data_IF_110231051298
#
_entry.id   IF_110231051298
#
_cell.length_a   1.000
_cell.length_b   1.000
_cell.length_c   1.000
_cell.angle_alpha   90.00
_cell.angle_beta   90.00
_cell.angle_gamma   90.00
#
_symmetry.space_group_name_H-M   'P 1'
#
loop_
_entity.id
_entity.type
_entity.pdbx_description
1 polymer ?
#
# COMPACT_ATOMS: atom_id res chain seq x y z
N UNK A 1 0.73 -10.02 23.65
CA UNK A 1 1.21 -9.95 22.70
C UNK A 1 0.59 -8.40 22.36
N UNK A 2 -0.94 -8.35 22.80
CA UNK A 2 -1.72 -7.00 22.66
C UNK A 2 -1.13 -5.78 23.12
N UNK A 3 0.30 -5.44 24.55
CA UNK A 3 0.68 -4.69 25.05
C UNK A 3 1.76 -3.79 23.45
N UNK A 4 2.38 -4.89 22.98
CA UNK A 4 3.58 -4.23 22.30
C UNK A 4 2.74 -3.50 20.96
N UNK A 5 1.64 -3.54 20.72
CA UNK A 5 1.18 -3.30 19.45
C UNK A 5 0.64 -1.67 20.09
N UNK A 6 0.21 -1.78 21.10
CA UNK A 6 -0.37 -0.26 21.16
C UNK A 6 1.44 0.57 21.25
N UNK A 7 2.29 0.21 21.69
CA UNK A 7 3.53 1.09 22.14
C UNK A 7 3.93 1.30 20.74
N UNK A 8 4.04 0.43 19.32
CA UNK A 8 4.37 0.60 18.04
C UNK A 8 3.10 1.91 17.51
N UNK A 9 2.05 1.49 17.84
CA UNK A 9 0.64 2.91 16.94
C UNK A 9 1.59 3.97 17.82
N UNK A 10 1.64 3.97 19.20
CA UNK A 10 1.77 5.40 20.13
C UNK A 10 2.81 6.27 19.57
N UNK A 11 4.13 5.41 19.28
CA UNK A 11 5.55 5.92 18.25
C UNK A 11 5.58 6.56 17.11
N UNK A 12 4.22 5.96 16.37
CA UNK A 12 4.13 6.57 14.95
C UNK A 12 3.20 7.48 15.16
N UNK A 13 1.88 7.55 15.83
CA UNK A 13 1.02 8.88 16.22
C UNK A 13 2.32 10.04 16.77
N UNK A 14 3.27 9.61 17.89
CA UNK A 14 3.87 10.52 18.17
C UNK A 14 5.06 11.39 17.35
N UNK A 15 5.84 10.30 16.50
CA UNK A 15 6.56 10.44 15.06
C UNK A 15 5.95 11.37 14.00
N UNK A 16 4.23 11.49 14.34
CA UNK A 16 3.46 12.37 13.09
C UNK A 16 3.62 13.66 13.64
N UNK A 17 3.17 13.58 14.93
CA UNK A 17 3.00 15.29 15.92
C UNK A 17 4.50 15.79 15.49
N UNK A 18 5.78 14.91 16.01
CA UNK A 18 6.48 15.75 16.04
C UNK A 18 7.37 16.30 14.84
N UNK A 19 7.03 15.59 13.55
CA UNK A 19 7.23 16.20 12.05
C UNK A 19 6.19 17.09 11.78
N UNK A 20 4.83 17.52 12.63
CA UNK A 20 4.02 19.18 12.73
C UNK A 20 4.37 19.49 13.32
N UNK A 21 4.99 19.51 14.31
CA UNK A 21 5.86 21.19 14.93
C UNK A 21 6.69 21.82 14.26
N UNK A 22 7.27 20.92 13.50
CA UNK A 22 8.71 21.50 12.61
C UNK A 22 8.26 22.31 11.73
N UNK A 23 7.31 21.85 10.70
CA UNK A 23 6.48 21.96 9.32
C UNK A 23 6.18 23.82 9.52
N UNK A 24 5.69 24.27 10.73
CA UNK A 24 4.96 25.24 10.61
C UNK A 24 5.94 26.55 10.43
N UNK A 25 7.52 26.62 10.38
CA UNK A 25 8.30 27.61 10.12
C UNK A 25 8.49 28.51 9.00
N UNK A 26 8.23 27.40 7.83
CA UNK A 26 8.70 28.33 6.39
C UNK A 26 7.51 28.81 5.92
N UNK A 27 7.12 29.91 6.10
CA UNK A 27 6.31 31.22 5.02
C UNK A 27 6.81 30.97 4.08
N UNK A 28 6.26 31.12 2.91
CA UNK A 28 6.03 32.03 1.67
C UNK A 28 6.93 31.35 0.69
N UNK A 29 6.68 31.37 -0.46
CA UNK A 29 7.01 31.65 -2.03
C UNK A 29 6.99 30.26 -2.67
N UNK A 30 6.59 29.00 -2.67
CA UNK A 30 6.12 28.42 -4.05
C UNK A 30 4.91 27.12 -2.97
N UNK A 31 3.80 27.96 -2.87
CA UNK A 31 2.62 27.49 -2.76
C UNK A 31 2.13 25.92 -3.52
N UNK A 32 3.00 25.61 -4.14
CA UNK A 32 2.60 23.86 -5.20
C UNK A 32 3.49 23.12 -4.76
N UNK A 33 4.75 23.42 -3.80
CA UNK A 33 5.55 22.33 -2.91
C UNK A 33 4.87 22.39 -1.51
N UNK A 34 5.33 20.72 -1.59
CA UNK A 34 4.33 20.45 -0.14
C UNK A 34 4.30 18.83 0.12
N UNK A 35 4.84 18.68 1.75
CA UNK A 35 4.72 17.08 2.08
C UNK A 35 3.20 17.10 2.56
N UNK A 36 3.11 16.04 2.06
CA UNK A 36 1.20 15.56 2.67
C UNK A 36 1.67 14.31 3.59
N UNK A 37 0.92 13.77 4.52
CA UNK A 37 0.94 12.83 5.25
C UNK A 37 -0.55 12.04 4.96
N UNK A 38 -0.25 10.54 4.72
CA UNK A 38 -1.41 9.58 4.23
C UNK A 38 -1.99 8.86 5.26
N UNK A 39 -3.68 8.59 5.05
CA UNK A 39 -4.00 7.41 5.95
C UNK A 39 -4.43 6.66 5.10
N UNK A 40 -4.81 5.35 5.01
CA UNK A 40 -5.15 4.62 3.62
C UNK A 40 -5.71 3.36 4.36
N UNK A 41 -6.90 3.03 3.86
CA UNK A 41 -7.88 1.81 4.18
C UNK A 41 -8.23 1.01 2.42
N UNK A 42 -8.00 -0.03 2.70
CA UNK A 42 -8.39 -0.43 1.10
C UNK A 42 -9.10 -2.13 1.05
N UNK A 43 -10.00 -2.12 0.67
CA UNK A 43 -10.68 -3.54 0.52
C UNK A 43 -11.39 -3.89 -0.88
N UNK A 44 -10.76 -5.24 -1.58
CA UNK A 44 -11.51 -5.68 -2.83
C UNK A 44 -11.30 -7.21 -3.26
N UNK A 45 -11.17 -7.64 -4.30
CA UNK A 45 -10.66 -8.99 -4.93
C UNK A 45 -9.69 -8.74 -5.60
N UNK A 46 -8.75 -10.07 -5.66
CA UNK A 46 -8.02 -10.67 -6.63
C UNK A 46 -8.20 -12.19 -6.89
N UNK A 47 -7.84 -12.38 -8.07
CA UNK A 47 -7.70 -13.07 -8.98
C UNK A 47 -6.42 -13.92 -9.93
N UNK A 48 -5.93 -15.19 -9.70
CA UNK A 48 -4.81 -15.14 -10.55
C UNK A 48 -5.40 -15.48 -11.66
N UNK A 49 -4.46 -14.87 -12.78
CA UNK A 49 -5.14 -14.86 -14.23
C UNK A 49 -5.18 -16.01 -15.03
N UNK A 50 -4.90 -17.18 -14.61
CA UNK A 50 -4.99 -18.44 -14.90
C UNK A 50 -5.95 -19.29 -14.12
N UNK A 51 -6.27 -19.19 -12.93
CA UNK A 51 -6.78 -19.90 -11.90
C UNK A 51 -7.89 -19.32 -11.90
N UNK A 52 -9.67 -20.23 -11.76
CA UNK A 52 -10.76 -19.71 -11.31
C UNK A 52 -11.01 -19.12 -9.83
N UNK A 53 -10.00 -19.02 -8.97
CA UNK A 53 -9.71 -18.66 -7.44
C UNK A 53 -10.05 -17.38 -6.97
N UNK A 54 -10.63 -16.98 -6.57
CA UNK A 54 -11.07 -16.01 -5.99
C UNK A 54 -10.70 -15.36 -4.61
N UNK A 55 -9.80 -14.49 -4.48
CA UNK A 55 -9.53 -13.81 -2.96
C UNK A 55 -10.27 -13.29 -2.47
N UNK A 56 -10.40 -12.31 -1.33
CA UNK A 56 -10.83 -11.56 -0.68
C UNK A 56 -9.42 -10.23 -0.02
N UNK A 57 -9.20 -9.15 -0.41
CA UNK A 57 -8.18 -8.58 -0.07
C UNK A 57 -9.18 -7.19 1.03
N UNK A 58 -8.07 -6.98 2.19
CA UNK A 58 -7.90 -6.13 2.50
C UNK A 58 -6.80 -5.17 3.59
N UNK A 59 -6.94 -3.96 3.47
CA UNK A 59 -5.83 -3.77 4.02
C UNK A 59 -5.96 -2.32 4.18
N UNK A 60 -4.44 -1.48 4.99
CA UNK A 60 -4.06 -0.08 4.92
C UNK A 60 -2.78 0.41 5.67
N UNK A 61 -2.64 1.81 5.41
CA UNK A 61 -1.55 1.85 5.63
C UNK A 61 -1.50 3.31 6.10
N UNK A 62 0.02 3.74 6.04
CA UNK A 62 0.13 5.14 6.25
C UNK A 62 1.49 5.71 5.57
N UNK A 63 1.31 6.54 4.56
CA UNK A 63 2.42 7.18 3.96
C UNK A 63 2.41 8.41 3.65
N UNK A 64 3.22 9.01 2.59
CA UNK A 64 3.87 10.15 2.39
C UNK A 64 3.76 10.60 0.91
N UNK A 65 3.18 11.38 0.84
CA UNK A 65 3.26 12.45 -0.79
C UNK A 65 3.74 13.75 -0.85
N UNK A 66 4.97 14.08 -1.84
CA UNK A 66 5.56 15.05 -1.94
C UNK A 66 5.26 15.52 -3.21
N UNK A 67 4.73 16.94 -3.24
CA UNK A 67 4.30 17.62 -4.04
C UNK A 67 5.67 18.42 -4.83
N UNK A 68 5.90 18.32 -6.17
CA UNK A 68 7.04 19.08 -6.95
C UNK A 68 6.55 20.13 -7.87
N UNK A 69 5.18 19.67 -7.64
CA UNK A 69 4.56 20.61 -9.52
C UNK A 69 2.94 20.87 -8.99
N UNK A 70 2.20 21.93 -9.11
CA UNK A 70 1.13 21.95 -9.17
C UNK A 70 0.03 20.70 -9.23
N UNK A 71 0.92 19.73 -10.21
CA UNK A 71 -0.38 18.66 -10.62
C UNK A 71 0.58 17.23 -10.85
N UNK A 72 1.74 17.02 -10.59
CA UNK A 72 2.83 16.19 -10.35
C UNK A 72 3.45 16.17 -8.38
N UNK A 73 2.80 14.95 -8.24
CA UNK A 73 3.90 14.58 -6.49
C UNK A 73 4.40 13.11 -6.94
N UNK A 74 5.03 12.86 -5.81
CA UNK A 74 5.57 11.22 -5.33
C UNK A 74 5.04 10.75 -4.29
N UNK A 75 4.53 9.36 -4.44
CA UNK A 75 3.35 8.69 -3.25
C UNK A 75 4.09 7.55 -2.67
N UNK A 76 4.52 7.53 -1.75
CA UNK A 76 5.29 6.25 -1.18
C UNK A 76 4.15 6.21 0.52
N UNK A 77 3.63 4.64 0.81
CA UNK A 77 3.64 4.27 1.91
C UNK A 77 3.69 2.97 2.52
N UNK A 78 3.77 2.57 3.63
CA UNK A 78 3.93 1.85 4.47
C UNK A 78 2.69 0.44 4.41
N UNK A 79 2.21 -0.67 3.82
CA UNK A 79 0.66 -1.12 3.89
C UNK A 79 0.85 -2.59 4.11
N UNK A 80 -0.10 -2.43 5.38
CA UNK A 80 -0.52 -3.76 5.58
C UNK A 80 -1.62 -4.39 4.59
N UNK A 81 -1.64 -5.51 4.28
CA UNK A 81 -2.56 -6.35 3.66
C UNK A 81 -2.57 -7.40 3.56
N UNK A 82 -3.79 -8.18 3.92
CA UNK A 82 -4.25 -9.45 4.23
C UNK A 82 -5.37 -10.05 2.86
N UNK A 83 -5.15 -10.98 2.74
CA UNK A 83 -5.41 -11.79 1.54
C UNK A 83 -6.18 -12.62 2.19
N UNK A 84 -7.57 -13.07 1.89
CA UNK A 84 -8.26 -14.33 2.14
C UNK A 84 -8.74 -15.07 1.26
N UNK A 85 -8.36 -16.41 1.09
CA UNK A 85 -8.72 -17.60 0.48
C UNK A 85 -10.02 -18.44 0.78
N UNK A 86 -11.62 -18.13 0.53
CA UNK A 86 -12.67 -18.34 1.14
C UNK A 86 -12.32 -20.00 1.12
N UNK A 87 -12.18 -20.41 -0.09
CA UNK A 87 -12.48 -22.02 -0.62
C UNK A 87 -11.75 -23.04 0.65
N UNK A 88 -10.30 -22.93 1.04
CA UNK A 88 -9.76 -23.73 1.82
C UNK A 88 -9.45 -22.62 3.23
N UNK A 89 -9.99 -21.63 3.42
CA UNK A 89 -9.63 -20.47 4.41
C UNK A 89 -8.58 -20.40 5.23
N UNK A 90 -7.69 -19.72 3.72
CA UNK A 90 -6.22 -19.49 3.67
C UNK A 90 -6.01 -18.37 4.09
N UNK A 91 -5.30 -17.92 4.98
CA UNK A 91 -4.35 -16.38 4.83
C UNK A 91 -3.35 -16.15 4.63
N UNK A 92 -3.05 -14.69 3.78
CA UNK A 92 -1.88 -14.68 3.28
C UNK A 92 -1.79 -12.61 4.02
N UNK A 93 -0.66 -12.48 4.74
CA UNK A 93 -0.10 -11.55 5.02
C UNK A 93 0.55 -10.72 4.30
N UNK A 94 0.55 -9.40 3.93
CA UNK A 94 1.95 -8.78 3.28
C UNK A 94 2.04 -7.44 3.72
N UNK A 95 3.36 -6.90 3.72
CA UNK A 95 3.52 -5.57 4.26
C UNK A 95 4.57 -4.85 2.67
N UNK A 96 3.32 -3.90 2.21
CA UNK A 96 3.95 -3.66 0.88
C UNK A 96 4.16 -2.15 0.94
N UNK A 97 5.53 -1.54 0.08
CA UNK A 97 5.82 -0.23 -0.24
C UNK A 97 5.39 -0.10 -1.59
N UNK A 98 4.34 0.81 -1.65
CA UNK A 98 4.39 1.15 -3.31
C UNK A 98 5.62 2.53 -3.34
N UNK A 99 5.68 2.82 -4.34
CA UNK A 99 6.10 4.37 -5.13
C UNK A 99 5.67 4.88 -6.49
N UNK A 100 5.36 5.30 -5.97
CA UNK A 100 3.70 6.05 -7.32
C UNK A 100 4.17 7.10 -7.71
N UNK A 101 4.17 8.03 -9.45
CA UNK A 101 3.83 9.09 -9.54
C UNK A 101 2.52 9.27 -9.83
N UNK A 102 2.45 10.71 -8.56
CA UNK A 102 0.55 10.80 -9.17
C UNK A 102 0.78 12.37 -9.86
N UNK A 103 -0.71 12.10 -10.34
CA UNK A 103 -0.86 13.28 -11.37
C UNK A 103 -2.42 13.90 -10.43
N UNK A 104 -2.49 15.10 -10.26
CA UNK A 104 -3.47 15.64 -9.50
C UNK A 104 -4.06 16.80 -9.86
N UNK A 105 -5.03 16.67 -9.39
CA UNK A 105 -6.13 18.08 -9.44
C UNK A 105 -6.80 19.05 -8.21
N UNK A 106 -7.49 19.36 -8.03
CA UNK A 106 -8.42 19.99 -6.73
C UNK A 106 -9.04 18.73 -6.14
N UNK A 107 -9.93 18.00 -7.86
CA UNK A 107 -10.94 16.75 -7.32
C UNK A 107 -10.81 15.50 -7.75
N UNK A 108 -9.76 15.32 -8.56
CA UNK A 108 -9.14 13.77 -9.16
C UNK A 108 -7.61 13.40 -8.91
N UNK A 109 -7.76 12.58 -8.94
CA UNK A 109 -5.99 12.13 -9.06
C UNK A 109 -5.72 10.11 -9.55
N UNK A 110 -4.79 10.54 -10.07
CA UNK A 110 -4.47 9.33 -10.59
C UNK A 110 -3.13 9.06 -10.61
N UNK A 111 -2.76 7.46 -9.62
CA UNK A 111 -1.90 7.39 -9.48
C UNK A 111 -1.09 5.82 -10.27
N UNK A 112 0.19 5.88 -10.38
CA UNK A 112 0.62 4.56 -11.11
C UNK A 112 2.29 4.37 -10.80
N UNK A 113 2.29 3.35 -10.25
CA UNK A 113 4.16 3.05 -10.16
C UNK A 113 4.22 1.06 -9.87
N UNK A 114 4.86 1.21 -9.05
CA UNK A 114 5.52 -0.25 -8.47
C UNK A 114 5.72 -0.26 -6.87
N UNK A 115 5.04 -1.48 -6.40
CA UNK A 115 5.15 -2.23 -5.17
C UNK A 115 5.92 -3.18 -5.20
N UNK A 116 6.56 -3.07 -4.01
CA UNK A 116 7.07 -4.59 -3.44
C UNK A 116 6.21 -4.67 -2.25
N UNK A 117 5.99 -6.09 -2.01
CA UNK A 117 5.39 -6.71 -0.73
C UNK A 117 6.17 -7.83 -0.37
N UNK A 118 6.46 -8.13 0.68
CA UNK A 118 6.90 -9.11 1.65
C UNK A 118 6.18 -10.08 2.36
N UNK A 119 5.72 -11.06 2.40
CA UNK A 119 5.18 -11.77 2.63
C UNK A 119 5.34 -12.18 4.15
N UNK A 120 4.35 -12.41 5.20
CA UNK A 120 4.67 -12.28 6.80
C UNK A 120 4.16 -13.52 7.07
N UNK A 121 3.76 -14.43 6.46
CA UNK A 121 3.10 -15.36 7.03
C UNK A 121 4.46 -16.73 6.58
N UNK A 122 5.41 -16.48 5.79
CA UNK A 122 6.48 -17.11 5.72
C UNK A 122 7.43 -17.25 6.93
N UNK A 123 7.10 -16.44 7.63
CA UNK A 123 8.25 -16.37 9.10
C UNK A 123 7.23 -17.03 10.09
N UNK A 124 5.93 -17.83 10.34
CA UNK A 124 5.87 -18.54 11.44
C UNK A 124 5.38 -19.60 11.10
N UNK A 125 5.00 -20.34 10.07
CA UNK A 125 4.62 -21.47 9.66
C UNK A 125 4.97 -22.41 8.98
N UNK A 126 5.59 -24.29 9.75
CA UNK A 126 6.06 -25.25 9.38
C UNK A 126 5.17 -25.54 7.36
N UNK A 127 4.19 -24.29 7.06
CA UNK A 127 4.18 -24.23 5.44
C UNK A 127 4.37 -23.24 4.60
N UNK A 128 5.39 -22.85 5.63
CA UNK A 128 5.97 -21.68 4.65
C UNK A 128 6.29 -21.49 3.46
N UNK A 129 5.39 -22.50 2.47
CA UNK A 129 5.66 -23.00 1.01
C UNK A 129 4.49 -22.33 -0.16
N UNK A 130 4.45 -21.01 0.73
CA UNK A 130 3.30 -20.24 -0.23
C UNK A 130 3.03 -18.56 0.06
N UNK A 131 3.98 -17.96 0.77
CA UNK A 131 4.13 -16.84 1.12
C UNK A 131 5.43 -16.01 0.55
N UNK A 132 5.27 -15.48 -0.62
CA UNK A 132 6.05 -15.25 -1.43
C UNK A 132 6.22 -13.62 -1.52
N UNK A 133 7.50 -13.28 -1.84
CA UNK A 133 7.41 -11.56 -1.95
C UNK A 133 7.24 -11.53 -3.26
N UNK A 134 6.18 -10.36 -3.38
CA UNK A 134 5.83 -9.78 -4.28
C UNK A 134 5.88 -8.63 -5.31
N UNK A 135 6.38 -8.18 -6.68
CA UNK A 135 6.52 -7.58 -7.43
C UNK A 135 5.09 -7.34 -7.57
N UNK A 136 4.60 -5.79 -7.85
CA UNK A 136 3.65 -5.52 -8.32
C UNK A 136 3.91 -4.35 -9.42
N UNK A 137 3.10 -3.84 -10.41
CA UNK A 137 2.69 -2.66 -10.84
C UNK A 137 1.42 -2.22 -10.44
N UNK A 138 1.18 -1.40 -10.15
CA UNK A 138 -0.22 -0.52 -9.33
C UNK A 138 -0.86 0.50 -10.05
N UNK A 139 -1.82 0.74 -10.41
CA UNK A 139 -2.66 2.12 -11.40
C UNK A 139 -3.68 1.98 -10.13
N UNK A 140 -3.97 3.95 -9.77
CA UNK A 140 -5.32 3.80 -8.94
C UNK A 140 -5.62 5.54 -9.46
N UNK A 141 -6.91 5.14 -9.74
CA UNK A 141 -7.45 6.47 -10.26
C UNK A 141 -8.77 6.77 -8.68
N UNK A 142 -9.22 8.12 -8.73
CA UNK A 142 -9.75 8.46 -7.99
C UNK A 142 -10.40 9.91 -7.41
N UNK A 143 -11.14 10.26 -7.07
CA UNK A 143 -11.52 11.75 -6.46
C UNK A 143 -10.83 12.11 -5.06
N UNK A 144 -10.93 13.36 -5.18
CA UNK A 144 -10.75 14.26 -4.03
C UNK A 144 -11.47 15.07 -3.37
N UNK A 145 -11.93 15.10 -2.23
CA UNK A 145 -12.75 15.96 -1.51
C UNK A 145 -12.15 16.57 -0.49
N UNK A 146 -12.50 17.81 -0.88
CA UNK A 146 -11.89 18.98 0.23
C UNK A 146 -12.26 18.80 1.58
N UNK A 147 -11.71 18.87 2.56
CA UNK A 147 -12.44 18.95 3.94
C UNK A 147 -12.43 20.76 4.59
N UNK A 148 -10.98 20.64 4.22
CA UNK A 148 -10.47 21.79 4.99
C UNK A 148 -9.32 22.48 3.89
N UNK A 149 -8.52 23.57 4.17
CA UNK A 149 -7.64 23.84 3.68
C UNK A 149 -6.49 22.58 3.20
N UNK A 150 -6.25 22.05 4.33
CA UNK A 150 -5.48 20.95 4.62
C UNK A 150 -5.35 19.83 4.66
N UNK A 151 -6.47 19.61 4.64
CA UNK A 151 -7.13 17.90 4.63
C UNK A 151 -7.98 17.75 3.44
N UNK A 152 -7.77 16.71 3.40
CA UNK A 152 -8.41 16.17 1.66
C UNK A 152 -8.94 14.73 2.11
N UNK A 153 -10.06 14.20 2.00
CA UNK A 153 -10.63 12.88 1.78
C UNK A 153 -10.35 12.26 0.27
N UNK A 154 -10.10 10.90 0.44
CA UNK A 154 -9.72 10.64 -1.33
C UNK A 154 -10.29 9.10 -0.98
N UNK A 155 -11.23 9.08 -2.15
CA UNK A 155 -11.63 7.71 -2.76
C UNK A 155 -11.58 7.05 -4.29
N UNK A 156 -11.25 5.78 -3.96
CA UNK A 156 -10.55 5.52 -5.25
C UNK A 156 -10.59 3.97 -5.76
N UNK A 157 -10.27 4.22 -7.49
CA UNK A 157 -9.94 2.45 -7.45
C UNK A 157 -8.66 1.94 -7.28
N UNK A 158 -8.05 0.77 -6.78
CA UNK A 158 -6.57 0.79 -7.52
C UNK A 158 -6.76 -0.59 -7.72
N UNK A 159 -5.80 -0.42 -9.31
CA UNK A 159 -5.48 -2.05 -9.79
C UNK A 159 -4.59 -2.49 -9.64
N UNK A 160 -4.41 -3.97 -9.03
CA UNK A 160 -2.71 -4.45 -9.24
C UNK A 160 -2.23 -5.79 -10.10
N UNK A 161 -1.48 -5.66 -10.57
CA UNK A 161 -0.89 -6.48 -11.26
C UNK A 161 0.59 -6.97 -11.01
N UNK A 162 0.73 -8.29 -9.62
CA UNK A 162 1.70 -8.67 -9.28
C UNK A 162 1.83 -10.24 -9.45
N UNK A 163 3.68 -9.96 -9.32
CA UNK A 163 4.53 -11.63 -9.87
C UNK A 163 5.13 -11.85 -9.09
N UNK A 164 5.22 -13.16 -8.24
CA UNK A 164 5.61 -13.65 -7.25
C UNK A 164 6.88 -14.11 -7.58
N UNK A 165 7.87 -14.04 -6.79
CA UNK A 165 9.34 -14.47 -6.77
C UNK A 165 9.64 -15.77 -5.69
N UNK A 166 9.15 -16.94 -6.45
CA UNK A 166 8.98 -17.65 -5.34
C UNK A 166 10.48 -18.62 -5.24
N UNK A 167 10.78 -18.97 -3.84
CA UNK A 167 11.26 -19.73 -3.93
C UNK A 167 10.76 -20.96 -3.81
N UNK A 168 11.05 -22.13 -4.51
CA UNK A 168 10.86 -23.23 -4.81
C UNK A 168 11.27 -24.10 -3.98
N UNK A 169 10.55 -24.76 -2.95
CA UNK A 169 11.64 -25.66 -2.11
C UNK A 169 10.97 -26.87 -2.19
N UNK A 170 12.02 -27.60 -3.00
CA UNK A 170 11.57 -29.06 -3.28
C UNK A 170 12.55 -29.65 -2.24
N UNK A 171 12.16 -30.79 -1.86
CA UNK A 171 12.76 -31.89 -0.40
C UNK A 171 13.24 -30.84 0.35
N UNK A 172 12.85 -29.48 0.70
CA UNK A 172 13.71 -29.15 1.86
C UNK A 172 14.53 -28.07 1.62
N UNK A 173 14.81 -28.02 0.27
CA UNK A 173 15.84 -27.12 -0.34
C UNK A 173 15.60 -26.10 -1.16
N UNK A 174 15.98 -24.54 -0.98
CA UNK A 174 15.22 -23.67 -1.36
C UNK A 174 16.54 -23.54 -2.53
N UNK A 175 15.19 -24.11 -3.99
CA UNK A 175 16.09 -23.40 -5.28
C UNK A 175 15.62 -21.98 -5.34
N UNK A 176 16.83 -21.10 -6.03
CA UNK A 176 16.27 -19.84 -6.29
C UNK A 176 15.95 -20.29 -8.15
N UNK A 177 14.65 -20.06 -8.30
CA UNK A 177 14.07 -20.33 -9.19
C UNK A 177 13.31 -19.48 -9.46
N UNK A 178 13.28 -18.18 -10.46
CA UNK A 178 12.47 -17.49 -11.01
C UNK A 178 11.30 -18.83 -11.86
N UNK A 179 10.04 -19.42 -11.08
CA UNK A 179 8.90 -20.08 -11.38
C UNK A 179 8.17 -18.71 -11.29
N UNK A 180 8.00 -17.92 -12.00
CA UNK A 180 6.45 -16.91 -12.42
C UNK A 180 5.31 -17.76 -11.70
N UNK A 181 5.53 -17.44 -10.65
CA UNK A 181 3.90 -17.65 -9.86
C UNK A 181 2.77 -17.05 -10.87
N UNK A 182 1.78 -17.32 -11.32
CA UNK A 182 1.05 -17.03 -11.96
C UNK A 182 0.64 -15.51 -11.66
N UNK A 183 0.71 -14.19 -13.07
CA UNK A 183 0.49 -13.37 -12.75
C UNK A 183 -1.36 -13.07 -11.76
N UNK A 184 -0.95 -12.48 -10.32
CA UNK A 184 -2.29 -11.90 -9.81
C UNK A 184 -3.11 -10.41 -10.13
N UNK A 185 -4.19 -10.54 -10.61
CA UNK A 185 -4.69 -9.25 -10.83
C UNK A 185 -5.99 -8.96 -9.57
N UNK A 186 -5.25 -8.05 -8.79
CA UNK A 186 -6.07 -7.50 -7.79
C UNK A 186 -7.10 -5.93 -8.74
N UNK A 187 -8.16 -5.91 -7.82
CA UNK A 187 -8.79 -4.38 -7.59
C UNK A 187 -9.51 -4.47 -6.28
N UNK A 188 -9.45 -2.99 -6.23
CA UNK A 188 -10.10 -2.66 -4.22
C UNK A 188 -10.49 -1.23 -4.64
N UNK A 189 -11.41 -0.84 -3.81
CA UNK A 189 -11.82 0.26 -3.44
C UNK A 189 -10.46 0.99 -2.49
N UNK A 190 -9.64 2.10 -2.70
CA UNK A 190 -9.10 2.62 -1.49
C UNK A 190 -9.85 3.80 -0.91
N UNK A 191 -10.17 3.82 0.11
CA UNK A 191 -10.41 5.56 1.28
C UNK A 191 -9.13 5.74 1.44
N UNK A 192 -8.93 7.42 1.71
CA UNK A 192 -7.65 7.65 1.87
C UNK A 192 -7.92 8.96 2.68
N UNK A 193 -7.47 9.49 3.67
CA UNK A 193 -7.10 10.80 4.40
C UNK A 193 -5.82 11.34 3.74
N UNK A 194 -5.50 12.75 3.63
CA UNK A 194 -4.12 13.22 3.55
C UNK A 194 -4.07 14.67 4.16
N UNK A 195 -3.34 14.66 5.04
CA UNK A 195 -2.93 15.88 5.50
C UNK A 195 -1.86 17.00 4.68
N UNK A 196 -2.02 18.40 4.67
CA UNK A 196 -0.63 18.92 4.43
C UNK A 196 -0.74 19.89 5.16
N UNK A 197 0.24 20.20 4.77
CA UNK A 197 1.76 20.85 5.56
C UNK A 197 2.26 22.27 5.21
#
# INVERSE_FOLDING_TARGET
>A
MIKRLNYTLLLVAVLAFTIQANAQTTTSENTYKGFNITANATGGVCSYLFWSDTYIQAGGGVGFRYDFSRFWGIYTSLDYESVFKPANNEHYHYLRIPIEMEFHTRHFYARGGLSFGIGLNAWTAANAKECFNIGETVLELGGRIPLTANDILTIGVNTNVSVGFDKVYHDGVAYPGLSPSPPRFGACIKLGYEHRF
#
